data_IF_794682016886
#
_entry.id   IF_794682016886
#
_cell.length_a   1.000
_cell.length_b   1.000
_cell.length_c   1.000
_cell.angle_alpha   90.00
_cell.angle_beta   90.00
_cell.angle_gamma   90.00
#
_symmetry.space_group_name_H-M   'P 1'
#
loop_
_entity.id
_entity.type
_entity.pdbx_description
1 polymer ?
#
# COMPACT_ATOMS: atom_id res chain seq x y z
N UNK A 1 -10.29 2.06 47.70
CA UNK A 1 -9.46 0.85 46.82
C UNK A 1 -10.54 -0.18 45.80
N UNK A 2 -11.88 0.54 45.25
CA UNK A 2 -12.72 0.11 44.65
C UNK A 2 -13.59 0.25 43.26
N UNK A 3 -12.18 0.84 42.04
CA UNK A 3 -12.28 1.20 41.01
C UNK A 3 -12.18 0.38 39.71
N UNK A 4 -11.63 -0.71 40.29
CA UNK A 4 -10.52 -2.09 39.28
C UNK A 4 -11.55 -2.81 38.87
N UNK A 5 -12.68 -2.62 38.80
CA UNK A 5 -13.98 -3.92 38.12
C UNK A 5 -15.29 -2.95 37.16
N UNK A 6 -14.84 -1.89 36.09
CA UNK A 6 -15.60 -0.93 35.05
C UNK A 6 -15.42 -2.30 34.29
N UNK A 7 -16.19 -2.86 33.65
CA UNK A 7 -16.66 -2.86 32.30
C UNK A 7 -15.67 -2.51 31.07
N UNK A 8 -14.74 -2.68 30.96
CA UNK A 8 -13.83 -1.86 29.81
C UNK A 8 -14.50 -0.96 28.52
N UNK A 9 -14.95 -0.02 28.38
CA UNK A 9 -15.38 0.54 27.66
C UNK A 9 -15.43 -0.26 25.57
N UNK A 10 -16.21 -0.53 25.02
CA UNK A 10 -15.98 -1.51 23.85
C UNK A 10 -14.89 -1.17 23.07
N UNK A 11 -14.86 0.46 23.37
CA UNK A 11 -13.71 1.14 22.94
C UNK A 11 -12.17 0.32 22.99
N UNK A 12 -11.84 0.70 24.58
CA UNK A 12 -10.70 0.34 25.62
C UNK A 12 -10.20 -1.28 24.92
N UNK A 13 -11.39 -2.47 24.88
CA UNK A 13 -11.08 -3.54 24.38
C UNK A 13 -10.58 -3.78 23.02
N UNK A 14 -10.95 -2.61 22.27
CA UNK A 14 -10.55 -2.70 20.59
C UNK A 14 -8.87 -2.30 20.47
N UNK A 15 -8.99 -0.87 21.78
CA UNK A 15 -7.44 -0.19 21.29
C UNK A 15 -6.52 -1.03 22.85
N UNK A 16 -6.52 -2.13 23.39
CA UNK A 16 -5.92 -2.40 23.83
C UNK A 16 -4.64 -3.45 23.01
N UNK A 17 -4.58 -3.81 21.99
CA UNK A 17 -3.65 -4.22 21.31
C UNK A 17 -2.80 -3.26 20.27
N UNK A 18 -3.02 -1.76 20.83
CA UNK A 18 -2.24 -0.78 20.38
C UNK A 18 -1.45 -0.50 21.33
N UNK A 19 -2.21 -0.39 22.69
CA UNK A 19 -1.64 0.42 24.04
C UNK A 19 -0.12 -1.02 24.26
N UNK A 20 0.12 -2.06 23.95
CA UNK A 20 1.26 -2.80 24.08
C UNK A 20 1.63 -3.92 23.48
N UNK A 21 2.36 -3.42 22.23
CA UNK A 21 2.78 -3.88 20.92
C UNK A 21 3.31 -4.54 21.27
N UNK A 22 3.59 -5.99 21.07
CA UNK A 22 4.32 -7.25 21.28
C UNK A 22 5.76 -7.10 20.46
N UNK A 23 6.76 -7.42 21.29
CA UNK A 23 8.27 -7.58 20.48
C UNK A 23 8.26 -7.58 19.23
N UNK A 24 7.19 -8.49 18.58
CA UNK A 24 7.17 -9.10 17.03
C UNK A 24 6.84 -7.80 16.26
N UNK A 25 5.78 -7.31 16.79
CA UNK A 25 5.24 -5.87 16.03
C UNK A 25 6.26 -4.87 15.72
N UNK A 26 7.30 -4.74 16.65
CA UNK A 26 8.64 -4.04 16.35
C UNK A 26 9.24 -4.40 15.60
N UNK A 27 9.60 -5.76 15.13
CA UNK A 27 10.71 -6.17 14.66
C UNK A 27 9.64 -5.85 13.15
N UNK A 28 8.92 -6.77 12.99
CA UNK A 28 7.73 -6.23 11.36
C UNK A 28 7.73 -5.19 10.89
N UNK A 29 8.05 -3.95 12.08
CA UNK A 29 7.41 -3.04 11.27
C UNK A 29 8.86 -2.07 11.39
N UNK A 30 10.54 -2.49 11.83
CA UNK A 30 11.24 -2.10 11.58
C UNK A 30 11.77 -2.66 10.30
N UNK A 31 11.38 -4.09 10.14
CA UNK A 31 11.92 -4.99 8.81
C UNK A 31 11.10 -4.10 7.77
N UNK A 32 9.92 -3.63 7.51
CA UNK A 32 8.66 -2.60 6.52
C UNK A 32 9.83 -1.37 6.36
N UNK A 33 10.08 -0.77 7.60
CA UNK A 33 10.93 0.36 7.50
C UNK A 33 12.11 0.33 6.79
N UNK A 34 13.60 -0.53 7.22
CA UNK A 34 14.20 -0.68 6.50
C UNK A 34 14.14 -1.26 4.89
N UNK A 35 13.02 -1.93 4.27
CA UNK A 35 12.89 -2.50 3.37
C UNK A 35 12.20 -1.07 2.55
N UNK A 36 11.39 0.06 3.07
CA UNK A 36 10.88 1.46 2.59
C UNK A 36 11.96 2.46 2.35
N UNK A 37 12.95 2.18 3.15
CA UNK A 37 14.35 2.64 2.66
C UNK A 37 15.46 2.77 1.69
N UNK A 38 15.30 1.47 1.57
CA UNK A 38 15.89 0.51 0.57
C UNK A 38 15.33 1.25 -0.42
N UNK A 39 13.81 0.79 -1.04
CA UNK A 39 13.16 1.55 -1.93
C UNK A 39 13.41 2.73 -2.42
N UNK A 40 13.25 3.41 -1.27
CA UNK A 40 13.24 4.61 -2.05
C UNK A 40 14.86 5.80 -2.41
N UNK A 41 15.75 4.86 -1.20
CA UNK A 41 17.30 4.91 -2.07
C UNK A 41 17.32 4.29 -3.90
N UNK A 42 16.51 3.02 -3.81
CA UNK A 42 16.54 2.78 -5.07
C UNK A 42 15.82 3.45 -6.72
N UNK A 43 15.05 4.09 -6.04
CA UNK A 43 13.85 5.09 -6.38
C UNK A 43 14.85 6.51 -6.89
N UNK A 44 15.52 6.96 -5.51
CA UNK A 44 16.76 8.02 -5.91
C UNK A 44 17.73 7.46 -6.97
N UNK A 45 18.16 6.48 -7.10
CA UNK A 45 19.11 6.00 -7.89
C UNK A 45 18.27 6.09 -9.01
N UNK A 46 16.98 5.32 -9.14
CA UNK A 46 16.69 5.80 -10.51
C UNK A 46 16.69 6.93 -10.96
N UNK A 47 15.92 8.16 -10.59
CA UNK A 47 15.69 9.19 -10.74
C UNK A 47 16.98 10.08 -11.39
N UNK A 48 18.35 9.46 -10.70
CA UNK A 48 19.30 10.01 -11.17
C UNK A 48 20.21 9.30 -12.48
N UNK A 49 20.16 8.44 -13.00
CA UNK A 49 20.57 7.45 -13.39
C UNK A 49 19.87 7.13 -14.68
N UNK A 50 18.17 7.32 -14.82
CA UNK A 50 17.00 7.46 -15.31
C UNK A 50 16.52 5.90 -15.86
N UNK A 51 15.99 5.72 -16.11
CA UNK A 51 14.83 4.44 -16.25
C UNK A 51 15.86 2.99 -16.79
N UNK A 52 16.86 3.46 -17.69
CA UNK A 52 17.91 2.53 -17.95
C UNK A 52 18.11 1.56 -16.54
N UNK A 53 18.35 1.84 -15.30
CA UNK A 53 18.67 0.98 -14.53
C UNK A 53 17.89 0.09 -14.25
N UNK A 54 16.39 -0.06 -14.36
CA UNK A 54 15.19 -0.81 -14.56
C UNK A 54 15.06 -1.38 -15.85
N UNK A 55 16.08 -1.49 -16.64
CA UNK A 55 15.67 -2.17 -18.08
C UNK A 55 14.26 -1.87 -18.33
N UNK A 56 14.06 -0.57 -18.38
CA UNK A 56 12.65 0.18 -18.64
C UNK A 56 13.08 1.24 -19.93
N UNK A 57 13.62 1.02 -20.29
CA UNK A 57 14.35 1.95 -21.40
C UNK A 57 13.19 2.44 -22.47
N UNK A 58 13.81 3.42 -23.59
CA UNK A 58 12.26 3.45 -24.60
C UNK A 58 12.30 2.54 -25.59
N UNK A 59 11.61 1.91 -26.31
CA UNK A 59 11.61 1.45 -27.58
C UNK A 59 12.58 1.54 -28.70
N UNK A 60 13.03 0.55 -28.40
CA UNK A 60 14.32 1.18 -29.57
C UNK A 60 15.40 1.00 -29.22
N UNK A 61 16.75 2.06 -28.98
CA UNK A 61 17.82 1.99 -28.74
C UNK A 61 18.38 1.75 -28.03
N UNK A 62 17.93 1.36 -26.40
CA UNK A 62 18.67 0.79 -25.98
C UNK A 62 17.43 -0.81 -25.66
N UNK A 63 16.84 -1.40 -25.80
CA UNK A 63 16.02 -2.66 -25.85
C UNK A 63 15.47 -2.93 -24.51
N UNK A 64 14.62 -1.71 -24.09
CA UNK A 64 13.91 -1.95 -22.86
C UNK A 64 12.35 -2.14 -23.36
N UNK A 65 11.82 -2.92 -22.35
CA UNK A 65 10.39 -2.99 -22.02
C UNK A 65 9.91 -1.71 -21.75
N UNK A 66 8.92 -1.06 -22.35
CA UNK A 66 8.28 0.32 -21.41
C UNK A 66 7.33 0.13 -20.17
N UNK A 67 6.69 -0.82 -20.19
CA UNK A 67 5.59 -0.77 -19.17
C UNK A 67 6.23 -2.57 -18.88
N UNK A 68 7.06 -2.06 -18.24
CA UNK A 68 7.23 -3.66 -17.51
C UNK A 68 6.88 -4.00 -15.95
N UNK A 69 7.88 -3.63 -14.74
CA UNK A 69 7.42 -4.44 -13.27
C UNK A 69 6.74 -3.07 -12.88
N UNK A 70 7.03 -1.78 -13.34
CA UNK A 70 6.05 -0.66 -12.52
C UNK A 70 4.69 -1.06 -12.90
N UNK A 71 4.43 -1.01 -14.07
CA UNK A 71 2.67 -1.49 -14.79
C UNK A 71 2.37 -2.79 -14.23
N UNK A 72 3.00 -3.86 -13.91
CA UNK A 72 2.91 -4.71 -13.51
C UNK A 72 2.63 -4.84 -12.29
N UNK A 73 3.20 -4.33 -11.57
CA UNK A 73 2.90 -3.65 -10.47
C UNK A 73 1.77 -2.92 -10.03
N UNK A 74 1.22 -1.97 -10.93
CA UNK A 74 0.42 -1.45 -10.84
C UNK A 74 -1.12 -1.98 -10.87
N UNK A 75 -1.28 -2.76 -11.37
CA UNK A 75 -2.17 -3.63 -12.03
C UNK A 75 -2.49 -4.81 -11.22
N UNK A 76 -1.65 -5.16 -10.52
CA UNK A 76 -1.74 -6.25 -8.98
C UNK A 76 -2.10 -5.07 -8.25
N UNK A 77 -1.63 -4.13 -7.69
CA UNK A 77 -2.47 -3.40 -6.63
C UNK A 77 -3.57 -2.94 -7.27
N UNK A 78 -3.79 -2.56 -7.99
CA UNK A 78 -5.33 -2.06 -8.75
C UNK A 78 -6.41 -3.72 -8.89
N UNK A 79 -5.74 -4.62 -8.75
CA UNK A 79 -6.85 -6.02 -8.58
C UNK A 79 -6.80 -6.31 -7.50
N UNK A 80 -5.80 -6.42 -5.72
CA UNK A 80 -6.35 -6.11 -4.90
C UNK A 80 -7.18 -5.36 -4.50
N UNK A 81 -6.96 -4.39 -4.99
CA UNK A 81 -7.98 -3.28 -5.07
C UNK A 81 -9.70 -3.49 -4.89
N UNK A 82 -9.73 -4.11 -5.89
CA UNK A 82 -11.37 -4.69 -6.68
C UNK A 82 -11.49 -5.78 -5.69
N UNK A 83 -11.39 -6.78 -5.42
CA UNK A 83 -10.71 -7.67 -4.32
C UNK A 83 -12.05 -7.09 -3.34
N UNK A 84 -11.17 -5.68 -2.26
CA UNK A 84 -11.48 -5.29 -1.62
C UNK A 84 -12.80 -4.78 -1.74
N UNK A 85 -13.04 -4.33 -2.63
CA UNK A 85 -14.72 -3.30 -2.90
C UNK A 85 -15.60 -4.86 -3.07
N UNK A 86 -15.29 -5.44 -3.81
CA UNK A 86 -16.19 -6.74 -3.80
C UNK A 86 -16.65 -7.44 -2.70
N UNK A 87 -15.78 -7.86 -1.49
CA UNK A 87 -15.99 -8.18 -0.33
C UNK A 87 -16.52 -7.26 0.64
N UNK A 88 -16.24 -5.68 0.50
CA UNK A 88 -17.40 -4.88 1.05
C UNK A 88 -18.62 -4.62 0.58
N UNK A 89 -18.98 -4.67 -0.25
CA UNK A 89 -19.91 -4.46 -1.19
C UNK A 89 -20.65 -5.69 -1.09
N UNK A 90 -20.23 -7.10 -1.16
CA UNK A 90 -21.05 -8.02 -0.57
C UNK A 90 -21.78 -7.98 -0.04
N UNK A 91 -20.54 -7.75 1.24
CA UNK A 91 -21.33 -8.28 2.65
C UNK A 91 -22.12 -6.82 2.64
N UNK A 92 -22.28 -5.80 2.59
CA UNK A 92 -23.86 -5.33 2.52
C UNK A 92 -24.64 -5.18 2.33
N UNK A 93 -24.15 -5.38 0.86
CA UNK A 93 -25.05 -6.16 -0.03
C UNK A 93 -26.05 -7.32 0.32
N UNK A 94 -25.91 -8.17 0.72
CA UNK A 94 -25.96 -9.04 1.34
C UNK A 94 -26.97 -9.66 2.98
N UNK A 95 -26.83 -8.32 3.21
CA UNK A 95 -26.91 -7.97 5.06
C UNK A 95 -25.92 -8.76 5.81
N UNK A 96 -25.02 -9.25 5.34
CA UNK A 96 -24.11 -10.51 6.29
C UNK A 96 -23.87 -9.72 7.35
N UNK A 97 -24.55 -9.93 8.54
CA UNK A 97 -23.75 -8.97 10.24
C UNK A 97 -22.63 -9.98 10.62
N UNK A 98 -22.52 -10.70 10.26
CA UNK A 98 -21.17 -11.47 11.15
C UNK A 98 -19.83 -10.96 10.16
N UNK A 99 -19.99 -11.14 9.11
CA UNK A 99 -18.60 -10.42 8.34
C UNK A 99 -18.84 -8.97 8.23
N UNK A 100 -18.90 -8.16 9.03
CA UNK A 100 -18.81 -6.33 8.83
C UNK A 100 -17.29 -6.27 9.51
N UNK A 101 -17.08 -6.43 10.38
CA UNK A 101 -15.37 -6.42 10.34
C UNK A 101 -14.56 -6.98 9.47
N UNK A 102 -14.54 -8.22 9.14
CA UNK A 102 -14.15 -8.18 7.39
C UNK A 102 -14.72 -7.22 6.21
N UNK A 103 -15.66 -6.73 6.39
CA UNK A 103 -15.88 -5.84 5.22
C UNK A 103 -14.84 -4.27 5.62
N UNK A 104 -14.75 -3.80 6.92
CA UNK A 104 -13.63 -3.01 7.17
C UNK A 104 -12.40 -2.95 7.00
N UNK A 105 -12.16 -4.30 7.62
CA UNK A 105 -10.69 -4.66 6.88
C UNK A 105 -10.63 -4.25 5.60
N UNK A 106 -11.16 -5.02 4.40
CA UNK A 106 -11.57 -4.83 2.85
C UNK A 106 -11.67 -3.36 2.42
N UNK A 107 -12.13 -3.21 2.89
CA UNK A 107 -11.86 -1.23 3.11
C UNK A 107 -10.98 -0.41 3.11
N UNK A 108 -10.25 -0.95 4.45
CA UNK A 108 -8.13 -0.53 4.62
C UNK A 108 -7.65 -0.76 3.65
N UNK A 109 -7.83 -2.15 2.74
CA UNK A 109 -7.08 -2.94 2.12
C UNK A 109 -7.13 -1.88 0.63
N UNK A 110 -8.52 -1.94 0.26
CA UNK A 110 -8.35 -1.22 -0.86
C UNK A 110 -7.71 0.23 -0.79
N UNK A 111 -8.09 0.97 -0.03
CA UNK A 111 -7.54 2.66 0.33
C UNK A 111 -6.04 2.49 0.31
N UNK A 112 -5.24 1.51 0.91
CA UNK A 112 -3.68 0.99 0.91
C UNK A 112 -3.39 0.42 -0.30
N UNK A 113 -4.02 -0.43 -0.78
CA UNK A 113 -3.43 -0.84 -2.09
C UNK A 113 -4.09 0.19 -3.48
N UNK A 114 -4.46 0.81 -3.83
CA UNK A 114 -5.18 2.14 -4.46
C UNK A 114 -4.23 3.22 -4.23
N UNK A 115 -3.99 3.95 -2.82
CA UNK A 115 -2.49 4.17 -2.81
C UNK A 115 -1.27 3.92 -3.54
N UNK A 116 -0.88 2.79 -3.19
CA UNK A 116 0.26 2.18 -4.11
C UNK A 116 0.58 2.11 -5.28
N UNK A 117 -0.92 1.73 -6.12
CA UNK A 117 -1.72 1.95 -7.26
C UNK A 117 -1.11 2.99 -7.76
N UNK A 118 -1.27 3.98 -7.16
CA UNK A 118 -1.37 5.67 -7.71
C UNK A 118 0.34 5.96 -7.69
N UNK A 119 1.07 5.69 -6.20
CA UNK A 119 2.46 5.16 -6.69
C UNK A 119 3.63 5.38 -7.40
N UNK A 120 2.80 3.98 -7.99
CA UNK A 120 3.65 3.20 -9.27
C UNK A 120 3.40 4.01 -10.32
N UNK A 121 2.45 4.17 -10.89
CA UNK A 121 2.49 5.58 -12.03
C UNK A 121 3.50 6.82 -11.97
N UNK A 122 3.72 7.29 -10.62
CA UNK A 122 4.66 8.10 -10.27
C UNK A 122 6.27 7.64 -10.56
N UNK A 123 6.56 6.66 -9.95
CA UNK A 123 7.50 5.70 -10.19
C UNK A 123 7.87 5.36 -11.25
N UNK A 124 6.99 5.03 -12.32
CA UNK A 124 6.96 4.55 -13.97
C UNK A 124 7.59 5.98 -14.70
N UNK A 125 7.00 7.40 -13.80
CA UNK A 125 7.20 8.48 -14.69
C UNK A 125 8.64 9.03 -14.55
N UNK A 126 9.67 8.50 -15.43
CA UNK A 126 10.91 8.63 -14.99
C UNK A 126 11.43 9.99 -14.75
N UNK A 127 10.75 11.43 -15.05
CA UNK A 127 11.04 12.37 -14.98
C UNK A 127 9.57 13.26 -14.20
N UNK A 128 9.55 12.84 -13.06
CA UNK A 128 8.07 13.52 -12.23
C UNK A 128 8.05 14.93 -12.22
N UNK A 129 9.24 15.63 -12.20
CA UNK A 129 9.70 17.28 -12.64
C UNK A 129 8.85 18.04 -13.40
N UNK A 130 8.85 17.24 -14.36
CA UNK A 130 7.97 17.67 -15.43
C UNK A 130 6.65 17.93 -15.86
N UNK A 131 5.91 16.75 -15.34
CA UNK A 131 4.32 16.44 -15.20
C UNK A 131 3.81 17.50 -15.60
N UNK A 132 3.69 18.67 -15.06
CA UNK A 132 2.83 19.96 -15.15
C UNK A 132 3.61 21.25 -15.82
N UNK A 133 4.38 20.95 -15.86
CA UNK A 133 5.43 21.99 -17.22
C UNK A 133 5.77 21.23 -18.48
N UNK A 134 4.71 20.43 -18.99
CA UNK A 134 5.39 19.48 -20.43
C UNK A 134 4.05 20.50 -21.22
N UNK A 135 4.51 21.52 -21.28
CA UNK A 135 3.68 22.52 -22.68
C UNK A 135 5.05 22.63 -23.52
#
# INVERSE_FOLDING_TARGET
MRERNKPLSRADSILKPLANPGKKYYILVTIAGLLLVWFLGAWVWQLKYGLVVTGLGDWGSTGGVPWGIYIGSFIWWVGISHGGILISAGVRLFKLSVFYPVARLAELLTIGALTIAGLFIILDIGRPDRVVTSV
#
